data_IF_963672996582
#
_entry.id   IF_963672996582
#
_cell.length_a   1.000
_cell.length_b   1.000
_cell.length_c   1.000
_cell.angle_alpha   90.00
_cell.angle_beta   90.00
_cell.angle_gamma   90.00
#
_symmetry.space_group_name_H-M   'P 1'
#
loop_
_entity.id
_entity.type
_entity.pdbx_description
1 polymer ?
#
# COMPACT_ATOMS: atom_id res chain seq x y z
N UNK A 1 -10.67 -0.10 1.93
CA UNK A 1 -11.07 -0.25 0.99
C UNK A 1 -12.87 -0.22 1.41
N UNK A 2 -13.27 -0.27 2.69
CA UNK A 2 -14.33 -0.16 3.31
C UNK A 2 -14.59 0.80 3.67
N UNK A 3 -13.65 1.64 4.08
CA UNK A 3 -14.21 3.27 4.17
C UNK A 3 -14.90 3.57 3.28
N UNK A 4 -15.17 3.11 1.73
CA UNK A 4 -15.61 4.07 0.86
C UNK A 4 -16.91 3.66 0.85
N UNK A 5 -17.21 2.05 1.51
CA UNK A 5 -19.32 1.86 1.58
C UNK A 5 -19.92 2.64 1.95
N UNK A 6 -20.66 3.16 1.47
CA UNK A 6 -22.00 3.95 1.81
C UNK A 6 -23.03 3.14 2.44
N UNK A 7 -23.46 1.75 2.30
CA UNK A 7 -24.72 1.53 2.21
C UNK A 7 -23.74 0.01 1.82
N UNK A 8 -24.50 -1.08 3.21
CA UNK A 8 -24.49 -2.76 3.18
C UNK A 8 -25.77 -3.39 3.17
N UNK A 9 -26.22 -3.98 2.03
CA UNK A 9 -27.54 -5.37 2.18
C UNK A 9 -27.10 -6.36 3.04
N UNK A 10 -27.47 -6.50 4.02
CA UNK A 10 -26.78 -8.02 5.05
C UNK A 10 -27.98 -8.68 5.43
N UNK A 11 -27.92 -10.15 4.81
CA UNK A 11 -28.93 -10.64 5.43
C UNK A 11 -28.27 -11.76 6.94
N UNK A 12 -29.24 -11.06 7.75
CA UNK A 12 -29.24 -11.69 9.34
C UNK A 12 -29.19 -13.11 9.66
N UNK A 13 -28.87 -13.64 10.65
CA UNK A 13 -28.91 -15.06 11.28
C UNK A 13 -29.98 -15.61 11.15
N UNK A 14 -31.36 -14.32 11.44
CA UNK A 14 -32.23 -15.07 11.48
C UNK A 14 -33.27 -15.12 10.04
N UNK A 15 -32.76 -14.68 9.42
CA UNK A 15 -33.22 -14.35 7.60
C UNK A 15 -33.59 -13.37 7.26
N UNK A 16 -33.49 -12.17 8.24
CA UNK A 16 -34.15 -11.05 7.93
C UNK A 16 -32.43 -10.11 6.68
N UNK A 17 -33.61 -9.36 5.86
CA UNK A 17 -32.37 -8.83 5.24
C UNK A 17 -32.62 -7.29 5.57
N UNK A 18 -31.78 -6.47 5.95
CA UNK A 18 -31.79 -5.57 6.32
C UNK A 18 -30.19 -4.59 5.82
N UNK A 19 -30.63 -2.99 5.99
CA UNK A 19 -29.53 -2.04 5.57
C UNK A 19 -28.69 -1.76 6.56
N UNK A 20 -27.46 -1.30 6.08
CA UNK A 20 -26.62 -1.06 7.08
C UNK A 20 -25.66 0.32 6.94
N UNK A 21 -26.30 1.57 7.06
CA UNK A 21 -25.56 2.93 6.49
C UNK A 21 -25.07 3.75 7.81
N UNK A 22 -25.19 5.20 7.48
CA UNK A 22 -24.82 5.83 8.41
C UNK A 22 -26.37 6.18 9.83
N UNK A 23 -27.29 6.19 8.76
CA UNK A 23 -28.61 6.46 8.83
C UNK A 23 -29.79 5.53 9.44
N UNK A 24 -29.24 3.82 9.13
CA UNK A 24 -29.92 2.78 9.49
C UNK A 24 -28.91 1.72 10.19
N UNK A 25 -29.65 1.10 10.96
CA UNK A 25 -28.09 0.16 11.86
C UNK A 25 -26.94 0.82 11.67
N UNK A 26 -26.79 1.92 12.27
CA UNK A 26 -25.15 2.81 12.02
C UNK A 26 -23.99 1.71 13.06
N UNK A 27 -24.68 0.86 14.11
CA UNK A 27 -23.59 0.34 14.70
C UNK A 27 -23.33 -1.01 13.88
N UNK A 28 -24.04 -1.53 13.33
CA UNK A 28 -23.46 -2.92 12.42
C UNK A 28 -22.56 -2.09 11.25
N UNK A 29 -23.37 -1.28 10.34
CA UNK A 29 -22.75 -0.34 9.54
C UNK A 29 -21.04 0.02 10.36
N UNK A 30 -20.98 0.00 11.12
CA UNK A 30 -19.46 1.08 11.76
C UNK A 30 -18.52 -0.90 11.95
N UNK A 31 -19.32 -1.45 12.74
CA UNK A 31 -18.78 -2.80 12.56
C UNK A 31 -18.68 -3.87 11.36
N UNK A 32 -19.16 -3.38 10.07
CA UNK A 32 -18.75 -3.90 8.99
C UNK A 32 -17.97 -3.02 7.89
N UNK A 33 -17.36 -1.57 9.17
CA UNK A 33 -16.35 -1.36 8.19
C UNK A 33 -14.89 -1.96 8.57
N UNK A 34 -14.62 -3.10 8.88
CA UNK A 34 -13.09 -3.65 9.13
C UNK A 34 -13.30 -4.69 10.57
N UNK A 35 -14.54 -5.17 10.77
CA UNK A 35 -14.97 -6.36 11.69
C UNK A 35 -15.19 -7.28 9.75
N UNK A 36 -14.22 -8.31 9.98
CA UNK A 36 -14.27 -9.36 9.59
C UNK A 36 -16.08 -9.86 9.05
N UNK A 37 -16.34 -10.74 8.80
CA UNK A 37 -17.77 -11.35 8.22
C UNK A 37 -18.30 -12.24 9.56
N UNK A 38 -18.95 -11.38 10.45
CA UNK A 38 -18.98 -12.14 11.78
C UNK A 38 -20.70 -11.88 12.09
N UNK A 39 -21.55 -10.65 11.20
CA UNK A 39 -22.33 -10.51 11.50
C UNK A 39 -23.79 -10.39 10.70
N UNK A 40 -23.14 -11.53 9.75
CA UNK A 40 -24.34 -12.10 8.57
C UNK A 40 -23.98 -12.20 7.35
N UNK A 41 -24.23 -12.23 6.39
CA UNK A 41 -24.02 -12.32 4.96
C UNK A 41 -24.47 -10.96 4.28
N UNK A 42 -23.12 -10.10 3.49
CA UNK A 42 -23.21 -9.15 2.94
C UNK A 42 -23.56 -9.44 1.49
N UNK A 43 -24.56 -8.91 0.69
CA UNK A 43 -25.07 -9.33 -0.51
C UNK A 43 -24.81 -8.31 -1.59
N UNK A 44 -24.99 -6.78 -0.98
CA UNK A 44 -24.71 -5.61 -1.84
C UNK A 44 -24.03 -4.78 -0.72
N UNK A 45 -23.06 -4.21 -1.66
CA UNK A 45 -22.21 -3.07 -1.24
C UNK A 45 -22.37 -1.99 -2.37
N UNK A 46 -23.02 -1.02 -1.73
CA UNK A 46 -23.05 0.13 -2.50
C UNK A 46 -21.63 1.24 -2.40
N UNK A 47 -21.07 1.32 -2.92
CA UNK A 47 -20.02 2.49 -2.44
C UNK A 47 -19.89 4.17 -3.50
N UNK A 48 -18.91 5.07 -2.67
CA UNK A 48 -18.98 6.05 -2.92
C UNK A 48 -17.88 5.87 -3.78
N UNK A 49 -18.13 6.65 -5.27
CA UNK A 49 -16.84 6.18 -6.72
C UNK A 49 -16.11 7.28 -6.77
N UNK A 50 -15.10 7.38 -6.92
CA UNK A 50 -13.96 8.33 -7.35
C UNK A 50 -14.38 9.11 -8.93
N UNK A 51 -14.22 9.94 -9.04
CA UNK A 51 -13.95 10.81 -10.34
C UNK A 51 -12.62 10.31 -10.88
N UNK A 52 -12.73 10.30 -12.46
CA UNK A 52 -12.00 9.91 -13.19
C UNK A 52 -10.45 10.87 -13.03
N UNK A 53 -9.44 10.35 -11.90
CA UNK A 53 -8.49 11.18 -12.07
C UNK A 53 -7.31 11.08 -12.88
N UNK A 54 -6.53 12.01 -13.28
CA UNK A 54 -5.40 11.77 -13.86
C UNK A 54 -4.93 11.86 -12.98
N UNK A 55 -3.49 11.16 -13.05
CA UNK A 55 -1.97 10.98 -11.68
C UNK A 55 -1.04 10.83 -12.83
N UNK A 56 -0.21 11.03 -12.14
CA UNK A 56 1.31 10.69 -12.23
C UNK A 56 2.05 9.59 -11.46
N UNK A 57 2.48 8.25 -12.19
CA UNK A 57 2.21 7.48 -10.89
C UNK A 57 2.57 6.01 -12.59
N UNK A 58 3.16 4.93 -11.69
CA UNK A 58 3.41 3.46 -12.00
C UNK A 58 4.12 2.98 -11.07
N UNK A 59 5.33 1.93 -12.09
CA UNK A 59 6.29 1.16 -11.02
C UNK A 59 7.87 1.26 -11.82
N UNK A 60 8.75 1.12 -10.10
CA UNK A 60 9.55 1.03 -10.81
C UNK A 60 10.49 -0.48 -10.25
N UNK A 61 11.23 -0.84 -10.93
CA UNK A 61 12.35 -1.84 -10.54
C UNK A 61 13.61 -1.77 -10.15
N UNK A 62 13.96 -2.17 -9.36
CA UNK A 62 15.69 -1.49 -9.23
C UNK A 62 16.22 -2.71 -8.64
N UNK A 63 17.48 -2.57 -8.67
CA UNK A 63 18.77 -3.79 -7.96
C UNK A 63 18.39 -3.79 -6.23
N UNK A 64 18.67 -5.12 -5.58
CA UNK A 64 18.93 -5.19 -4.33
C UNK A 64 19.83 -4.59 -4.21
N UNK A 65 21.01 -4.24 -4.55
CA UNK A 65 22.52 -4.10 -4.33
C UNK A 65 21.61 -2.30 -3.90
N UNK A 66 20.81 -1.70 -4.21
CA UNK A 66 20.44 -0.29 -3.92
C UNK A 66 19.53 0.11 -2.46
N UNK A 67 18.94 -1.42 -2.43
CA UNK A 67 18.46 -1.85 -0.62
C UNK A 67 18.90 -0.35 0.45
N UNK A 68 19.84 -0.25 0.54
CA UNK A 68 20.16 1.13 1.49
C UNK A 68 19.76 2.29 0.96
N UNK A 69 20.20 2.78 0.06
CA UNK A 69 18.60 3.62 -0.78
C UNK A 69 17.63 4.01 -0.75
N UNK A 70 16.94 2.37 -0.93
CA UNK A 70 15.38 2.33 -1.09
C UNK A 70 14.91 2.60 0.42
N UNK A 71 15.61 2.49 1.71
CA UNK A 71 15.31 2.28 2.97
C UNK A 71 15.32 3.90 3.40
N UNK A 72 16.34 4.78 2.72
CA UNK A 72 16.77 5.67 3.27
C UNK A 72 15.31 6.79 2.53
N UNK A 73 15.11 6.33 1.17
CA UNK A 73 14.08 6.91 0.67
C UNK A 73 12.72 7.01 1.46
N UNK A 74 12.53 5.81 1.52
CA UNK A 74 11.16 5.16 2.42
C UNK A 74 11.22 5.85 3.45
N UNK A 75 11.98 6.02 4.38
CA UNK A 75 12.28 6.70 5.81
C UNK A 75 11.97 8.38 5.20
N UNK A 76 12.76 9.16 4.59
CA UNK A 76 12.28 10.29 4.33
C UNK A 76 10.60 10.74 3.37
N UNK A 77 10.68 9.80 2.98
CA UNK A 77 9.04 9.61 2.40
C UNK A 77 7.95 10.02 3.38
N UNK A 78 8.36 9.09 4.83
CA UNK A 78 7.68 8.58 5.36
C UNK A 78 7.43 10.15 6.83
N UNK A 79 8.83 10.36 6.88
CA UNK A 79 9.17 11.88 7.68
C UNK A 79 8.54 12.85 6.87
N UNK A 80 7.83 13.01 5.76
CA UNK A 80 7.40 13.98 4.95
C UNK A 80 6.14 14.48 4.84
N UNK A 81 5.11 13.01 4.98
CA UNK A 81 3.80 12.78 4.65
C UNK A 81 2.68 14.04 5.07
N UNK A 82 3.22 14.83 6.63
CA UNK A 82 2.03 15.72 6.60
C UNK A 82 2.22 16.56 5.81
N UNK A 83 3.30 16.87 5.25
CA UNK A 83 3.65 18.19 3.79
C UNK A 83 3.44 17.73 2.50
N UNK A 84 3.17 16.44 2.14
CA UNK A 84 2.61 15.60 0.94
C UNK A 84 1.50 14.36 1.34
N UNK A 85 0.51 15.14 1.25
CA UNK A 85 -0.54 13.95 1.20
C UNK A 85 -1.32 13.44 -0.04
N UNK A 86 -0.43 13.90 -1.43
CA UNK A 86 -1.29 13.53 -2.34
C UNK A 86 -0.34 12.38 -3.31
N UNK A 87 1.40 12.34 -2.35
CA UNK A 87 1.72 11.22 -3.09
C UNK A 87 1.52 9.68 -2.31
N UNK A 88 1.75 8.49 -2.74
CA UNK A 88 1.63 7.46 -2.42
C UNK A 88 3.18 6.66 -2.53
N UNK A 89 3.77 5.78 -1.90
CA UNK A 89 4.81 4.78 -2.33
C UNK A 89 4.68 3.74 -1.60
N UNK A 90 5.11 2.88 -2.24
CA UNK A 90 5.25 1.39 -1.74
C UNK A 90 6.16 0.56 -1.97
N UNK A 91 7.28 0.53 -1.65
CA UNK A 91 8.23 -0.67 -1.46
C UNK A 91 8.52 -2.14 -1.12
N UNK A 92 8.29 -3.34 -2.18
CA UNK A 92 8.57 -4.28 -2.17
C UNK A 92 9.73 -5.09 -2.67
N UNK A 93 10.50 -6.07 -1.72
CA UNK A 93 11.70 -6.98 -2.31
C UNK A 93 11.17 -8.67 -2.04
N UNK A 94 11.04 -8.43 -3.44
CA UNK A 94 10.47 -9.62 -3.92
C UNK A 94 11.40 -10.72 -5.06
N UNK A 95 11.26 -11.69 -4.58
CA UNK A 95 12.23 -12.76 -5.12
C UNK A 95 11.93 -12.87 -6.93
N UNK A 96 13.08 -12.53 -7.81
CA UNK A 96 12.29 -12.53 -9.02
C UNK A 96 12.78 -13.84 -9.76
N UNK A 97 11.89 -15.13 -10.01
CA UNK A 97 12.72 -16.18 -10.70
C UNK A 97 13.58 -16.16 -11.87
N UNK A 98 12.88 -15.37 -12.45
CA UNK A 98 13.58 -15.15 -13.92
C UNK A 98 14.68 -14.14 -13.80
N UNK A 99 15.01 -13.37 -12.20
CA UNK A 99 15.96 -13.20 -12.45
C UNK A 99 17.36 -13.94 -12.04
N UNK A 100 16.66 -15.00 -11.12
CA UNK A 100 17.26 -15.57 -10.03
C UNK A 100 17.75 -15.35 -8.56
N UNK A 101 16.97 -13.81 -8.56
CA UNK A 101 17.65 -13.11 -6.87
C UNK A 101 16.26 -12.29 -6.47
N UNK A 102 16.40 -11.46 -5.94
CA UNK A 102 15.48 -10.15 -5.26
C UNK A 102 15.93 -9.20 -6.17
N UNK A 103 14.48 -8.76 -6.84
CA UNK A 103 14.13 -7.45 -6.93
C UNK A 103 13.46 -6.64 -5.79
N UNK A 104 13.78 -5.03 -6.34
CA UNK A 104 13.32 -4.00 -5.32
C UNK A 104 12.20 -3.68 -6.18
N UNK A 105 11.02 -3.42 -5.93
CA UNK A 105 9.78 -3.08 -6.78
C UNK A 105 9.27 -1.68 -6.02
N UNK A 106 9.31 -0.56 -6.59
CA UNK A 106 8.59 0.56 -5.96
C UNK A 106 7.17 1.05 -6.75
N UNK A 107 6.42 0.82 -5.85
CA UNK A 107 4.85 1.13 -6.67
C UNK A 107 4.73 2.99 -6.40
N UNK A 108 4.75 3.77 -7.06
CA UNK A 108 4.11 4.97 -6.57
C UNK A 108 3.19 6.11 -7.56
N UNK A 109 2.65 6.68 -6.90
CA UNK A 109 1.42 7.32 -7.76
C UNK A 109 1.37 9.00 -6.40
N UNK A 110 1.28 10.03 -7.50
CA UNK A 110 0.99 11.12 -7.40
C UNK A 110 -0.47 11.94 -7.55
N UNK A 111 -1.21 11.95 -6.80
CA UNK A 111 -2.85 11.96 -6.82
C UNK A 111 -3.18 13.35 -7.72
N UNK A 112 -2.54 14.78 -7.63
CA UNK A 112 -2.31 15.81 -8.53
C UNK A 112 -2.26 16.02 -9.88
N UNK A 113 -1.28 14.75 -9.99
CA UNK A 113 -0.60 14.75 -11.34
C UNK A 113 0.69 15.25 -11.65
N UNK A 114 1.42 15.46 -10.49
CA UNK A 114 2.65 16.37 -10.45
C UNK A 114 3.67 15.47 -10.94
N UNK A 115 4.66 15.96 -11.76
CA UNK A 115 5.33 14.90 -12.21
C UNK A 115 6.80 14.61 -11.65
N UNK A 116 6.83 13.46 -11.15
CA UNK A 116 7.87 13.60 -10.36
C UNK A 116 8.21 14.62 -8.88
N UNK A 117 7.15 14.65 -8.45
CA UNK A 117 7.29 15.61 -7.22
C UNK A 117 8.04 15.52 -5.90
N UNK A 118 8.25 16.33 -5.47
CA UNK A 118 9.49 16.81 -4.58
C UNK A 118 9.49 15.51 -3.35
N UNK A 119 8.83 14.63 -3.38
CA UNK A 119 8.72 13.95 -2.04
C UNK A 119 9.07 12.77 -2.58
N UNK A 120 9.03 12.75 -3.76
CA UNK A 120 9.58 11.24 -4.62
C UNK A 120 11.41 11.34 -5.01
N UNK A 121 12.06 12.38 -4.99
CA UNK A 121 13.03 13.01 -5.65
C UNK A 121 14.57 12.07 -5.33
N UNK A 122 14.51 11.38 -4.28
CA UNK A 122 15.31 10.23 -3.40
C UNK A 122 14.71 8.87 -4.38
N UNK A 123 13.81 8.61 -4.01
CA UNK A 123 13.41 7.50 -4.76
C UNK A 123 13.90 7.30 -6.63
N UNK A 124 13.70 8.43 -7.22
CA UNK A 124 13.28 9.04 -8.60
C UNK A 124 15.11 9.13 -8.78
N UNK A 125 16.16 9.30 -7.64
CA UNK A 125 17.49 8.88 -8.34
C UNK A 125 18.17 7.69 -8.31
N UNK A 126 17.30 6.88 -7.47
CA UNK A 126 18.07 5.33 -7.43
C UNK A 126 17.77 4.83 -9.19
N UNK A 127 18.98 4.43 -9.49
CA UNK A 127 18.65 3.70 -10.92
C UNK A 127 18.13 2.47 -11.32
N UNK A 128 16.94 2.96 -11.70
CA UNK A 128 16.29 1.94 -12.25
C UNK A 128 16.22 0.78 -13.22
N UNK A 129 15.91 -0.20 -13.16
CA UNK A 129 16.17 -1.42 -14.34
C UNK A 129 14.78 -1.70 -15.51
N UNK A 130 13.92 -1.20 -14.57
CA UNK A 130 12.80 -0.94 -15.75
C UNK A 130 11.77 0.63 -15.12
N UNK A 131 11.37 1.11 -15.45
CA UNK A 131 10.82 2.35 -15.10
C UNK A 131 9.55 2.86 -16.05
N UNK A 132 8.05 2.74 -15.44
CA UNK A 132 7.19 2.93 -16.11
C UNK A 132 6.04 4.10 -15.56
N UNK A 133 6.80 4.74 -15.02
CA UNK A 133 6.14 6.38 -13.98
C UNK A 133 5.92 7.09 -15.75
N UNK A 134 4.51 7.76 -15.65
CA UNK A 134 3.74 8.49 -16.42
C UNK A 134 2.87 8.66 -16.07
N UNK A 135 1.70 10.01 -16.76
CA UNK A 135 0.78 10.61 -16.48
C UNK A 135 0.02 9.49 -17.15
N UNK A 136 -1.06 9.24 -16.31
CA UNK A 136 -1.88 8.34 -16.48
C UNK A 136 -3.30 8.57 -15.53
N UNK A 137 -3.73 7.20 -15.64
CA UNK A 137 -5.31 7.13 -15.11
C UNK A 137 -4.99 5.98 -13.47
N UNK A 138 -5.91 6.05 -12.79
CA UNK A 138 -5.84 5.28 -11.60
C UNK A 138 -6.34 3.93 -11.92
N UNK A 139 -7.11 3.83 -12.55
CA UNK A 139 -7.45 2.41 -13.47
C UNK A 139 -6.17 1.46 -13.87
N UNK A 140 -5.06 2.62 -14.20
CA UNK A 140 -4.14 2.04 -15.20
C UNK A 140 -2.97 1.38 -14.74
N UNK A 141 -2.94 2.59 -12.98
CA UNK A 141 -1.76 2.00 -12.17
C UNK A 141 -2.40 1.29 -11.03
N UNK A 142 -3.61 0.48 -10.89
CA UNK A 142 -4.33 -0.62 -10.44
C UNK A 142 -3.73 -1.85 -10.89
N UNK A 143 -4.27 -1.68 -12.58
CA UNK A 143 -4.26 -3.00 -13.59
C UNK A 143 -2.76 -3.12 -13.12
N UNK A 144 -1.69 -2.29 -13.19
CA UNK A 144 0.10 -2.00 -13.45
C UNK A 144 -0.02 -2.95 -12.27
N UNK A 145 -0.42 -2.75 -11.06
CA UNK A 145 -0.06 -2.93 -9.48
C UNK A 145 -0.59 -4.69 -9.50
N UNK A 146 -1.25 -5.23 -9.97
CA UNK A 146 -1.91 -6.34 -9.92
C UNK A 146 -0.35 -7.33 -10.13
N UNK A 147 -0.65 -7.47 -8.77
CA UNK A 147 0.69 -8.78 -8.91
C UNK A 147 0.10 -10.16 -9.39
N UNK A 148 1.05 -10.82 -10.04
CA UNK A 148 0.33 -12.19 -10.41
C UNK A 148 -0.14 -13.23 -9.12
N UNK A 149 -1.26 -13.60 -9.08
CA UNK A 149 -1.35 -14.48 -7.65
C UNK A 149 -0.91 -15.88 -7.66
N UNK A 150 0.02 -16.59 -8.74
CA UNK A 150 0.34 -17.64 -8.99
C UNK A 150 1.59 -18.08 -8.47
N UNK A 151 2.32 -18.40 -7.43
CA UNK A 151 3.21 -18.82 -6.74
C UNK A 151 3.65 -17.59 -5.83
N UNK A 152 3.13 -16.99 -5.66
CA UNK A 152 3.39 -15.87 -4.41
C UNK A 152 3.92 -16.61 -2.87
N UNK A 153 4.74 -16.62 -2.49
CA UNK A 153 4.53 -16.77 -0.78
C UNK A 153 5.09 -15.25 -0.47
N UNK A 154 3.38 -14.87 -0.38
CA UNK A 154 3.37 -13.86 0.58
C UNK A 154 3.74 -13.56 1.95
N UNK A 155 4.96 -13.14 2.43
CA UNK A 155 5.40 -12.82 3.91
C UNK A 155 4.86 -11.67 4.13
N UNK A 156 3.87 -10.88 4.51
CA UNK A 156 3.48 -9.99 5.20
C UNK A 156 4.05 -9.20 6.63
N UNK A 157 5.18 -8.78 6.59
CA UNK A 157 4.80 -8.31 7.60
C UNK A 157 4.73 -6.81 8.05
N UNK A 158 3.47 -6.59 7.97
CA UNK A 158 3.22 -4.62 8.79
C UNK A 158 3.97 -5.04 9.50
N UNK A 159 4.17 -3.35 9.77
CA UNK A 159 5.23 -2.90 10.61
C UNK A 159 4.57 -2.92 12.33
N UNK A 160 3.37 -4.03 12.25
CA UNK A 160 2.36 -3.66 13.52
C UNK A 160 2.90 -5.65 13.93
N UNK A 161 3.62 -6.58 12.78
CA UNK A 161 3.39 -7.70 13.21
C UNK A 161 4.77 -8.25 14.03
N UNK A 162 4.59 -7.78 15.49
CA UNK A 162 6.10 -8.35 16.40
C UNK A 162 6.16 -9.74 16.57
N UNK A 163 5.24 -10.55 15.98
CA UNK A 163 5.25 -12.04 16.14
C UNK A 163 6.45 -12.71 15.70
N UNK A 164 6.80 -12.14 14.14
CA UNK A 164 7.38 -13.17 13.10
C UNK A 164 8.70 -13.02 13.62
N UNK A 165 9.39 -14.10 13.72
CA UNK A 165 10.71 -14.33 13.69
C UNK A 165 11.64 -13.87 12.54
N UNK A 166 11.44 -14.00 11.37
CA UNK A 166 11.95 -13.18 10.29
C UNK A 166 11.79 -11.43 10.20
N UNK A 167 10.59 -11.09 10.80
CA UNK A 167 10.08 -9.55 10.87
C UNK A 167 11.67 -9.30 11.77
N UNK A 168 11.33 -9.82 13.45
CA UNK A 168 12.46 -9.29 13.94
C UNK A 168 13.48 -9.21 13.76
N UNK A 169 14.17 -10.06 12.60
CA UNK A 169 15.06 -10.33 12.15
C UNK A 169 15.86 -9.07 11.18
N UNK A 170 14.99 -8.96 10.16
CA UNK A 170 14.88 -7.38 9.58
C UNK A 170 14.46 -6.54 10.28
N UNK A 171 13.68 -6.21 11.36
CA UNK A 171 13.88 -5.03 12.33
C UNK A 171 15.35 -4.57 12.64
N UNK A 172 15.63 -6.08 13.40
CA UNK A 172 17.02 -5.65 14.11
C UNK A 172 17.92 -5.17 13.24
N UNK A 173 17.93 -5.21 11.44
CA UNK A 173 18.38 -4.84 10.93
C UNK A 173 19.07 -3.29 10.26
N UNK A 174 17.01 -3.18 10.63
CA UNK A 174 16.68 -1.62 10.14
C UNK A 174 16.94 -0.67 11.58
N UNK A 175 17.31 -1.52 12.26
CA UNK A 175 17.10 -0.63 13.70
C UNK A 175 19.06 -0.70 13.92
N UNK A 176 19.74 -1.39 13.53
CA UNK A 176 20.93 -1.26 13.40
C UNK A 176 21.51 -0.23 12.41
N UNK A 177 20.54 -0.52 10.78
CA UNK A 177 21.46 0.78 9.84
C UNK A 177 21.04 2.05 10.64
N UNK A 178 20.07 2.28 11.49
CA UNK A 178 19.21 3.85 11.56
C UNK A 178 20.09 4.17 12.71
N UNK A 179 20.68 3.14 13.87
CA UNK A 179 21.80 3.78 14.84
C UNK A 179 23.25 4.14 13.94
N UNK A 180 23.44 3.40 13.35
CA UNK A 180 25.05 4.04 12.10
C UNK A 180 24.52 5.19 11.72
N UNK A 181 23.52 5.52 11.09
CA UNK A 181 23.38 6.86 10.48
C UNK A 181 22.47 8.16 11.25
N UNK A 182 22.60 8.02 12.85
CA UNK A 182 22.79 8.66 13.82
C UNK A 182 20.74 9.10 13.46
N UNK A 183 19.79 8.57 12.95
CA UNK A 183 18.98 9.20 12.24
C UNK A 183 17.75 8.85 13.60
N UNK A 184 17.77 8.15 14.46
CA UNK A 184 17.06 8.58 15.89
C UNK A 184 17.65 9.23 16.96
N UNK A 185 17.18 10.17 17.50
CA UNK A 185 17.14 10.66 18.61
C UNK A 185 16.33 9.96 19.87
N UNK A 186 16.36 9.77 20.84
CA UNK A 186 15.72 8.92 21.92
C UNK A 186 13.95 9.83 22.45
#
# INVERSE_FOLDING_TARGET
ACDQVVDYQIVLADGRIVEANNDEHADLFLTLKGGSANFGIVNRFDFETLDETRLWGGMRVMSKSSTPEQIESLVQFTANIPNDIYSFYVVLWNYQPSLGDIAVTAMLANTKAEEKPAAMKKLLAIPAIMDTTKQTTLAQVAAESEQPYAGMHVSEAELNDYGDAQAKEWLAGVEEFAREKGTFVD
#
